data_IF_523052293303
#
_entry.id   IF_523052293303
#
_cell.length_a   1.000
_cell.length_b   1.000
_cell.length_c   1.000
_cell.angle_alpha   90.00
_cell.angle_beta   90.00
_cell.angle_gamma   90.00
#
_symmetry.space_group_name_H-M   'P 1'
#
loop_
_entity.id
_entity.type
_entity.pdbx_description
1 polymer ?
#
# COMPACT_ATOMS: atom_id res chain seq x y z
N UNK A 1 10.92 -4.21 0.32
CA UNK A 1 9.47 -4.55 0.27
C UNK A 1 9.09 -6.10 1.23
N UNK A 2 8.00 -5.58 1.24
CA UNK A 2 7.26 -6.62 2.14
C UNK A 2 6.21 -7.72 1.39
N UNK A 3 6.89 -8.03 0.75
CA UNK A 3 5.72 -8.78 -1.02
C UNK A 3 4.05 -9.38 -0.06
N UNK A 4 2.86 -8.87 -0.38
CA UNK A 4 1.93 -9.84 0.02
C UNK A 4 1.91 -10.50 -1.16
N UNK A 5 1.41 -11.72 -0.32
CA UNK A 5 0.76 -12.79 -0.45
C UNK A 5 -0.57 -13.46 -1.21
N UNK A 6 -1.56 -12.18 -0.47
CA UNK A 6 -2.34 -12.83 -0.88
C UNK A 6 -3.33 -12.41 -2.20
N UNK A 7 -2.50 -11.16 -2.46
CA UNK A 7 -2.80 -10.52 -3.89
C UNK A 7 -2.24 -11.28 -5.28
N UNK A 8 -3.24 -11.37 -6.31
CA UNK A 8 -2.37 -10.84 -8.29
C UNK A 8 -2.41 -9.62 -7.80
N UNK A 9 -1.13 -8.64 -8.55
CA UNK A 9 -0.85 -7.56 -9.08
C UNK A 9 -1.13 -7.30 -10.33
N UNK A 10 -1.94 -5.94 -10.77
CA UNK A 10 -1.94 -5.72 -12.37
C UNK A 10 -1.40 -4.34 -12.26
N UNK A 11 -0.36 -3.95 -12.74
CA UNK A 11 0.16 -2.36 -12.41
C UNK A 11 0.07 -1.65 -13.99
N UNK A 12 -0.48 -0.95 -13.66
CA UNK A 12 -1.53 0.27 -14.98
C UNK A 12 -0.35 1.63 -14.56
N UNK A 13 0.52 2.25 -15.88
CA UNK A 13 0.95 3.06 -15.95
C UNK A 13 0.04 3.90 -17.04
N UNK A 14 -0.79 5.57 -16.01
CA UNK A 14 -1.82 6.32 -16.77
C UNK A 14 -0.97 7.47 -17.37
N UNK A 15 -1.07 7.51 -18.38
CA UNK A 15 -0.68 9.12 -19.61
C UNK A 15 -1.66 9.54 -19.80
N UNK A 16 -2.34 10.40 -19.29
CA UNK A 16 -3.10 12.04 -19.53
C UNK A 16 -2.43 13.10 -20.05
N UNK A 17 -1.21 12.90 -20.84
CA UNK A 17 -0.73 14.00 -21.70
C UNK A 17 -1.29 14.27 -22.72
N UNK A 18 -1.89 13.41 -23.43
CA UNK A 18 -2.70 13.56 -25.19
C UNK A 18 -3.77 12.89 -24.73
N UNK A 19 -4.13 12.16 -23.92
CA UNK A 19 -5.58 11.19 -24.33
C UNK A 19 -5.92 10.73 -22.83
N UNK A 20 -7.58 10.94 -22.75
CA UNK A 20 -8.18 10.13 -21.51
C UNK A 20 -8.11 9.11 -22.16
N UNK A 21 -8.39 8.16 -20.32
CA UNK A 21 -8.40 6.73 -20.38
C UNK A 21 -9.75 6.04 -20.45
N UNK A 22 -10.34 5.01 -20.90
CA UNK A 22 -11.85 4.59 -20.50
C UNK A 22 -11.08 3.17 -19.89
N UNK A 23 -12.36 2.87 -18.72
CA UNK A 23 -11.27 1.75 -17.92
C UNK A 23 -12.88 1.49 -17.91
N UNK A 24 -12.46 -0.53 -17.93
CA UNK A 24 -14.02 -1.37 -17.71
C UNK A 24 -13.72 -2.29 -16.67
N UNK A 25 -14.76 -2.04 -15.71
CA UNK A 25 -14.62 -2.70 -14.32
C UNK A 25 -15.15 -3.85 -14.69
N UNK A 26 -15.20 -5.27 -14.35
CA UNK A 26 -15.77 -6.54 -14.98
C UNK A 26 -16.38 -6.63 -13.49
N UNK A 27 -17.55 -7.35 -13.58
CA UNK A 27 -18.32 -8.02 -12.98
C UNK A 27 -17.80 -8.95 -12.12
N UNK A 28 -17.31 -9.02 -10.92
CA UNK A 28 -16.62 -9.84 -10.11
C UNK A 28 -17.68 -10.61 -9.04
N UNK A 29 -18.11 -11.22 -9.09
CA UNK A 29 -19.54 -11.90 -8.00
C UNK A 29 -19.25 -13.07 -7.24
N UNK A 30 -17.88 -13.60 -7.15
CA UNK A 30 -17.52 -15.02 -6.45
C UNK A 30 -17.42 -14.18 -4.74
N UNK A 31 -17.71 -13.09 -4.48
CA UNK A 31 -17.38 -12.22 -2.99
C UNK A 31 -15.68 -12.52 -2.50
N UNK A 32 -15.13 -12.18 -3.79
CA UNK A 32 -13.16 -11.94 -3.57
C UNK A 32 -13.00 -10.37 -3.33
N UNK A 33 -12.62 -10.02 -2.56
CA UNK A 33 -12.03 -8.82 -2.52
C UNK A 33 -11.05 -8.15 -3.36
N UNK A 34 -11.59 -7.15 -4.11
CA UNK A 34 -10.67 -6.69 -4.61
C UNK A 34 -10.25 -4.84 -5.13
N UNK A 35 -9.25 -3.91 -5.25
CA UNK A 35 -9.29 -3.22 -5.55
C UNK A 35 -8.81 -2.44 -6.64
N UNK A 36 -8.99 -1.72 -7.65
CA UNK A 36 -8.58 -0.28 -8.93
C UNK A 36 -8.42 0.60 -8.07
N UNK A 37 -7.35 0.92 -7.58
CA UNK A 37 -6.68 2.15 -6.85
C UNK A 37 -6.11 3.17 -8.20
N UNK A 38 -6.43 3.74 -7.92
CA UNK A 38 -5.77 5.36 -8.50
C UNK A 38 -4.86 6.14 -8.03
N UNK A 39 -3.66 6.40 -8.24
CA UNK A 39 -2.70 6.61 -7.92
C UNK A 39 -1.97 8.37 -8.86
N UNK A 40 -1.72 9.26 -7.85
CA UNK A 40 -1.43 10.28 -8.82
C UNK A 40 0.51 9.89 -9.19
N UNK A 41 1.31 10.66 -10.01
CA UNK A 41 2.61 10.63 -10.12
C UNK A 41 3.29 10.26 -8.53
N UNK A 42 2.84 10.94 -7.25
CA UNK A 42 3.78 11.09 -5.97
C UNK A 42 2.56 10.09 -5.10
N UNK A 43 2.01 9.43 -5.51
CA UNK A 43 1.52 8.03 -5.26
C UNK A 43 0.19 8.05 -4.01
N UNK A 44 -0.48 9.39 -4.27
CA UNK A 44 -1.89 10.12 -3.28
C UNK A 44 -2.47 8.97 -3.75
N UNK A 45 -3.81 8.21 -3.09
CA UNK A 45 -4.79 7.31 -3.18
C UNK A 45 -6.14 7.81 -3.27
N UNK A 46 -5.99 8.73 -4.46
CA UNK A 46 -7.19 10.49 -3.86
C UNK A 46 -8.59 9.08 -4.93
N UNK A 47 -8.54 8.07 -5.35
CA UNK A 47 -9.72 7.41 -5.66
C UNK A 47 -9.30 5.59 -5.84
N UNK A 48 -10.52 5.42 -5.27
CA UNK A 48 -10.61 3.78 -5.66
C UNK A 48 -11.84 3.75 -6.46
N UNK A 49 -11.88 2.18 -7.47
CA UNK A 49 -13.24 0.91 -7.57
C UNK A 49 -12.98 0.04 -6.59
N UNK A 50 -13.67 -0.53 -6.47
CA UNK A 50 -13.75 -2.04 -5.63
C UNK A 50 -14.76 -2.79 -4.58
N UNK A 51 -14.61 -3.95 -4.25
CA UNK A 51 -15.65 -4.40 -3.31
C UNK A 51 -15.39 -3.85 -2.30
N UNK A 52 -14.78 -2.80 -1.51
CA UNK A 52 -15.13 -1.88 -0.44
C UNK A 52 -15.92 -0.80 -0.95
N UNK A 53 -15.73 -0.23 -1.86
CA UNK A 53 -16.30 1.08 -2.26
C UNK A 53 -17.49 0.50 -3.03
N UNK A 54 -18.08 -0.64 -3.27
CA UNK A 54 -19.19 -1.76 -3.46
C UNK A 54 -19.49 -0.56 -5.22
N UNK A 55 -18.36 -0.95 -5.87
CA UNK A 55 -18.74 0.07 -7.13
C UNK A 55 -19.25 -0.95 -8.19
N UNK A 56 -20.59 -0.59 -8.85
CA UNK A 56 -20.98 -1.43 -10.44
C UNK A 56 -20.28 -1.85 -11.03
N UNK A 57 -19.89 -3.00 -11.48
CA UNK A 57 -18.81 -3.20 -13.18
C UNK A 57 -20.12 -2.08 -14.03
N UNK A 58 -19.02 -1.84 -15.00
CA UNK A 58 -19.42 -0.72 -16.19
C UNK A 58 -17.68 -0.12 -16.48
N UNK A 59 -18.58 1.08 -17.29
CA UNK A 59 -17.08 1.88 -17.74
C UNK A 59 -16.84 3.30 -16.76
N UNK A 60 -16.21 3.55 -16.90
CA UNK A 60 -15.60 4.54 -15.85
C UNK A 60 -14.30 5.35 -17.14
N UNK A 61 -14.55 7.25 -16.41
CA UNK A 61 -13.96 7.65 -17.46
C UNK A 61 -13.02 8.46 -16.78
N UNK A 62 -11.63 7.98 -17.43
CA UNK A 62 -10.35 8.48 -16.74
C UNK A 62 -9.56 9.75 -17.34
N UNK A 63 -9.75 10.98 -16.71
CA UNK A 63 -9.44 12.48 -17.04
C UNK A 63 -8.44 13.13 -16.61
N UNK A 64 -7.87 14.13 -17.09
CA UNK A 64 -6.66 15.59 -16.26
C UNK A 64 -8.30 16.76 -16.29
N UNK A 65 -8.28 16.98 -15.06
CA UNK A 65 -8.95 18.42 -14.91
C UNK A 65 -8.52 18.91 -13.66
N UNK A 66 -7.56 19.95 -13.42
CA UNK A 66 -7.10 20.99 -12.54
C UNK A 66 -8.07 21.82 -11.80
N UNK A 67 -9.16 22.18 -12.22
CA UNK A 67 -10.66 22.86 -12.04
C UNK A 67 -11.32 21.97 -11.04
N UNK A 68 -11.26 20.31 -11.37
CA UNK A 68 -11.37 20.17 -10.20
C UNK A 68 -11.08 19.02 -8.84
N UNK A 69 -11.73 18.93 -7.87
CA UNK A 69 -11.47 18.34 -7.01
C UNK A 69 -10.62 16.61 -7.22
N UNK A 70 -9.54 16.61 -7.11
CA UNK A 70 -8.97 15.04 -7.50
C UNK A 70 -10.30 13.95 -7.51
N UNK A 71 -9.92 13.15 -7.85
CA UNK A 71 -11.27 11.95 -7.20
C UNK A 71 -12.21 11.41 -8.71
N UNK A 72 -12.99 10.81 -7.58
CA UNK A 72 -14.21 9.83 -8.27
C UNK A 72 -15.90 10.42 -8.09
N UNK A 73 -16.07 11.10 -8.91
CA UNK A 73 -17.75 11.43 -9.42
C UNK A 73 -18.53 10.78 -10.08
N UNK A 74 -19.70 10.47 -9.31
CA UNK A 74 -20.49 9.35 -10.20
C UNK A 74 -21.76 9.58 -10.56
N UNK A 75 -22.19 9.16 -11.72
CA UNK A 75 -23.68 10.07 -12.58
C UNK A 75 -23.29 11.26 -12.95
N UNK A 76 -22.08 11.77 -14.05
CA UNK A 76 -21.26 12.80 -14.53
C UNK A 76 -22.79 13.11 -15.55
N UNK A 77 -23.19 14.51 -15.57
CA UNK A 77 -24.20 14.75 -16.73
C UNK A 77 -23.61 15.64 -17.80
N UNK A 78 -21.87 15.67 -18.06
CA UNK A 78 -21.30 15.39 -19.27
C UNK A 78 -20.80 14.63 -20.37
N UNK A 79 -20.83 13.09 -19.33
CA UNK A 79 -20.24 11.99 -19.48
C UNK A 79 -20.73 10.89 -19.17
N UNK A 80 -22.81 10.83 -19.75
CA UNK A 80 -23.31 10.00 -19.00
C UNK A 80 -23.71 8.43 -19.68
N UNK A 81 -22.53 8.60 -20.37
CA UNK A 81 -22.18 7.13 -20.89
C UNK A 81 -21.09 6.48 -20.27
N UNK A 82 -20.65 7.15 -19.03
CA UNK A 82 -20.00 6.41 -17.98
C UNK A 82 -20.46 6.66 -16.36
N UNK A 83 -20.27 5.18 -16.19
CA UNK A 83 -20.62 5.35 -14.59
C UNK A 83 -20.13 5.97 -13.40
N UNK A 84 -19.23 6.44 -13.79
CA UNK A 84 -18.19 7.63 -13.01
C UNK A 84 -16.94 8.18 -13.60
N UNK A 85 -16.65 9.35 -13.43
CA UNK A 85 -15.58 10.19 -13.89
C UNK A 85 -14.64 10.16 -13.00
N UNK A 86 -12.96 9.49 -12.92
CA UNK A 86 -11.71 10.19 -11.94
C UNK A 86 -11.42 11.34 -12.59
N UNK A 87 -11.25 11.79 -11.83
CA UNK A 87 -10.44 13.70 -11.88
C UNK A 87 -8.94 13.40 -11.65
N UNK A 88 -7.54 13.46 -12.27
CA UNK A 88 -6.50 13.25 -11.98
C UNK A 88 -5.74 14.62 -11.80
N UNK A 89 -4.91 14.97 -10.70
CA UNK A 89 -4.47 15.92 -10.09
C UNK A 89 -3.29 16.50 -11.15
N UNK A 90 -2.50 15.48 -12.00
CA UNK A 90 -1.41 15.48 -12.55
C UNK A 90 -1.24 14.37 -14.19
N UNK A 91 -0.48 15.04 -14.31
CA UNK A 91 -0.84 14.57 -16.06
C UNK A 91 -0.09 12.87 -16.24
N UNK A 92 0.50 12.78 -15.14
CA UNK A 92 0.77 10.65 -15.39
C UNK A 92 0.89 10.52 -13.71
N UNK A 93 0.28 9.30 -13.61
CA UNK A 93 -0.03 8.72 -12.42
C UNK A 93 -0.11 6.77 -12.83
N UNK A 94 -1.05 6.58 -11.85
CA UNK A 94 -0.72 4.62 -11.87
C UNK A 94 -2.23 4.00 -11.41
N UNK A 95 -2.42 2.89 -11.59
CA UNK A 95 -3.20 2.15 -10.77
C UNK A 95 -2.02 0.80 -10.42
N UNK A 96 -2.61 0.38 -9.17
CA UNK A 96 -1.99 -0.98 -8.68
C UNK A 96 -3.21 -1.85 -8.21
N UNK A 97 -3.64 -2.79 -9.65
CA UNK A 97 -4.95 -3.09 -9.31
C UNK A 97 -4.64 -4.19 -8.42
N UNK A 98 -5.50 -5.16 -7.53
CA UNK A 98 -5.07 -6.23 -6.34
C UNK A 98 -6.42 -6.94 -6.55
N UNK A 99 -6.32 -8.18 -6.94
CA UNK A 99 -7.10 -9.24 -7.00
C UNK A 99 -7.20 -10.42 -6.15
N UNK A 100 -7.80 -9.98 -4.87
CA UNK A 100 -7.45 -11.65 -3.59
C UNK A 100 -7.78 -12.90 -4.47
N UNK A 101 -6.44 -13.69 -4.14
CA UNK A 101 -6.30 -15.18 -4.67
C UNK A 101 -7.03 -15.60 -3.35
N UNK A 102 -8.18 -16.78 -3.89
CA UNK A 102 -8.49 -18.21 -2.77
C UNK A 102 -7.39 -18.77 -2.71
N UNK A 103 -7.28 -19.24 -1.30
CA UNK A 103 -6.28 -20.85 -0.96
C UNK A 103 -4.51 -20.76 -1.48
N UNK A 104 -4.36 -19.18 -1.56
CA UNK A 104 -2.90 -18.61 -1.52
C UNK A 104 -2.36 -19.79 -2.67
N UNK A 105 -2.50 -19.18 -3.96
CA UNK A 105 -1.65 -19.76 -5.24
C UNK A 105 -2.45 -21.42 -5.81
N UNK A 106 -3.48 -21.96 -5.11
CA UNK A 106 -4.75 -22.62 -6.48
C UNK A 106 -5.79 -22.11 -7.00
N UNK A 107 -6.00 -20.73 -6.50
CA UNK A 107 -6.65 -19.82 -7.03
C UNK A 107 -6.34 -19.03 -8.35
N UNK A 108 -5.39 -19.08 -8.68
CA UNK A 108 -4.53 -18.04 -9.59
C UNK A 108 -4.97 -18.36 -11.03
N UNK A 109 -5.34 -19.06 -11.61
CA UNK A 109 -6.09 -19.21 -12.38
C UNK A 109 -7.61 -18.49 -12.88
N UNK A 110 -8.39 -18.70 -11.70
CA UNK A 110 -9.64 -17.66 -11.83
C UNK A 110 -9.40 -16.40 -11.46
N UNK A 111 -8.27 -16.13 -10.71
CA UNK A 111 -7.57 -14.49 -10.92
C UNK A 111 -7.36 -13.92 -12.17
N UNK A 112 -6.61 -14.79 -13.11
CA UNK A 112 -6.23 -14.39 -14.08
C UNK A 112 -7.54 -14.55 -14.96
N UNK A 113 -7.95 -15.68 -14.86
CA UNK A 113 -9.52 -15.39 -15.93
C UNK A 113 -10.42 -13.77 -15.54
N UNK A 114 -10.59 -13.59 -14.19
CA UNK A 114 -11.03 -12.14 -13.68
C UNK A 114 -10.08 -10.95 -14.57
N UNK A 115 -8.92 -11.00 -14.28
CA UNK A 115 -7.84 -10.01 -14.93
C UNK A 115 -7.77 -10.03 -16.57
N UNK A 116 -7.96 -10.91 -17.29
CA UNK A 116 -8.30 -11.28 -18.71
C UNK A 116 -9.86 -10.16 -18.95
N UNK A 117 -10.32 -10.01 -18.22
CA UNK A 117 -11.98 -9.06 -18.42
C UNK A 117 -11.84 -7.73 -18.41
N UNK A 118 -10.40 -7.26 -17.89
CA UNK A 118 -10.17 -5.72 -17.89
C UNK A 118 -9.79 -5.11 -18.89
N UNK A 119 -10.48 -4.42 -19.01
CA UNK A 119 -9.88 -3.33 -20.25
C UNK A 119 -9.99 -1.91 -20.10
N UNK A 120 -8.54 -1.63 -20.44
CA UNK A 120 -8.16 -0.16 -19.73
C UNK A 120 -7.46 0.25 -21.21
N UNK A 121 -7.69 1.39 -21.84
CA UNK A 121 -7.56 2.01 -23.07
C UNK A 121 -7.63 3.66 -23.19
N UNK A 122 -6.97 4.10 -24.26
CA UNK A 122 -6.91 5.22 -24.42
C UNK A 122 -8.31 6.01 -25.08
N UNK A 123 -8.28 7.16 -24.92
CA UNK A 123 -9.90 7.73 -25.29
C UNK A 123 -9.43 8.97 -25.60
N UNK A 124 -9.00 9.05 -27.22
CA UNK A 124 -9.04 10.41 -27.51
C UNK A 124 -10.13 12.39 -27.13
N UNK A 125 -9.06 12.94 -26.85
CA UNK A 125 -9.91 13.99 -26.07
C UNK A 125 -9.55 15.38 -27.48
N UNK A 126 -10.44 16.56 -27.67
CA UNK A 126 -10.01 17.39 -28.14
C UNK A 126 -9.23 18.71 -27.06
N UNK A 127 -8.34 19.30 -27.68
CA UNK A 127 -7.58 20.30 -27.24
C UNK A 127 -6.09 19.88 -27.64
N UNK A 128 -5.24 21.05 -26.87
CA UNK A 128 -3.62 20.49 -26.84
C UNK A 128 -3.09 19.46 -25.99
N UNK A 129 -2.07 18.78 -26.24
CA UNK A 129 -1.47 18.29 -25.12
C UNK A 129 -1.32 18.73 -23.46
N UNK A 130 -1.88 18.33 -22.61
CA UNK A 130 -1.42 18.74 -21.28
C UNK A 130 0.23 18.84 -21.07
N UNK A 131 0.94 18.03 -21.49
CA UNK A 131 2.84 17.78 -21.34
C UNK A 131 2.97 16.77 -22.66
N UNK A 132 4.09 16.50 -22.05
CA UNK A 132 5.01 15.58 -22.59
C UNK A 132 4.72 13.89 -22.83
N UNK A 133 4.61 13.20 -23.82
CA UNK A 133 4.11 11.73 -23.81
C UNK A 133 5.11 10.80 -22.25
N UNK A 134 4.64 10.12 -21.66
CA UNK A 134 5.29 9.52 -20.82
C UNK A 134 6.21 7.94 -21.49
N UNK A 135 7.29 8.75 -21.78
CA UNK A 135 8.28 7.84 -22.13
C UNK A 135 9.79 7.71 -21.13
N UNK A 136 10.46 6.82 -21.40
CA UNK A 136 11.88 6.59 -21.38
C UNK A 136 12.33 7.72 -20.97
N UNK A 137 12.02 8.73 -22.42
CA UNK A 137 13.02 9.83 -22.55
C UNK A 137 12.51 10.92 -21.45
N UNK A 138 11.15 11.06 -21.26
CA UNK A 138 10.51 11.94 -20.57
C UNK A 138 10.91 11.69 -18.90
N UNK A 139 11.75 10.47 -18.90
CA UNK A 139 11.94 9.98 -17.42
C UNK A 139 13.31 10.08 -17.36
N UNK A 140 14.09 10.75 -18.06
CA UNK A 140 15.40 10.90 -18.69
C UNK A 140 16.28 9.92 -17.98
N UNK A 141 15.91 8.95 -18.89
CA UNK A 141 16.71 7.51 -19.23
C UNK A 141 15.97 6.68 -17.44
N UNK A 142 15.53 5.43 -17.70
CA UNK A 142 14.86 5.05 -16.61
C UNK A 142 15.89 4.29 -15.63
N UNK A 143 17.36 4.13 -16.55
CA UNK A 143 17.90 3.07 -15.99
C UNK A 143 18.66 3.83 -14.29
N UNK A 144 18.84 5.17 -14.64
CA UNK A 144 19.63 5.76 -13.69
C UNK A 144 18.97 5.60 -12.08
N UNK A 145 17.46 5.60 -11.93
CA UNK A 145 16.90 5.36 -10.97
C UNK A 145 16.89 4.03 -10.07
N UNK A 146 17.69 3.31 -10.68
CA UNK A 146 17.33 1.49 -10.07
C UNK A 146 17.85 0.95 -9.40
N UNK A 147 19.41 1.58 -9.25
CA UNK A 147 20.24 1.86 -7.49
C UNK A 147 19.73 2.84 -6.70
N UNK A 148 19.58 4.36 -6.62
CA UNK A 148 18.75 5.11 -5.89
C UNK A 148 17.98 4.47 -5.36
N UNK A 149 16.41 3.98 -6.11
CA UNK A 149 15.47 3.80 -5.80
C UNK A 149 15.17 2.64 -4.65
N UNK A 150 16.46 1.88 -4.33
CA UNK A 150 16.46 0.73 -3.64
C UNK A 150 17.20 1.52 -2.02
N UNK A 151 17.16 2.94 -1.93
CA UNK A 151 18.00 3.21 -0.71
C UNK A 151 17.44 3.92 -0.26
N UNK A 152 17.09 4.27 1.13
CA UNK A 152 16.60 5.54 2.09
C UNK A 152 16.87 6.48 1.36
N UNK A 153 15.80 7.61 1.29
CA UNK A 153 15.79 8.86 0.68
C UNK A 153 16.95 9.64 1.71
N UNK A 154 17.20 9.52 2.72
CA UNK A 154 18.22 10.24 3.51
C UNK A 154 19.45 9.08 3.60
N UNK A 155 19.26 8.28 2.41
CA UNK A 155 20.99 7.34 2.49
C UNK A 155 21.56 7.57 1.26
N UNK A 156 21.15 8.22 0.25
CA UNK A 156 21.63 8.89 -1.25
C UNK A 156 23.01 9.99 -0.68
N UNK A 157 23.63 9.35 -1.87
CA UNK A 157 24.33 10.11 -2.06
C UNK A 157 24.25 11.18 -3.02
N UNK A 158 24.97 11.86 -3.62
CA UNK A 158 25.43 13.84 -3.94
C UNK A 158 25.08 13.08 -5.39
N UNK A 159 25.44 11.99 -6.03
CA UNK A 159 25.12 11.82 -7.16
C UNK A 159 23.28 11.52 -7.36
N UNK A 160 23.20 10.47 -6.57
CA UNK A 160 21.54 10.10 -6.73
C UNK A 160 20.62 10.83 -6.62
N UNK A 161 20.89 11.86 -5.61
CA UNK A 161 20.06 12.99 -5.41
C UNK A 161 20.24 14.12 -6.30
N UNK A 162 21.13 14.32 -6.84
CA UNK A 162 21.09 15.17 -7.92
C UNK A 162 20.28 14.67 -9.32
N UNK A 163 20.43 13.36 -9.56
CA UNK A 163 19.85 12.54 -10.32
C UNK A 163 18.19 12.46 -10.19
N UNK A 164 17.70 11.97 -8.69
CA UNK A 164 16.42 12.65 -8.50
C UNK A 164 15.74 13.96 -8.40
N UNK A 165 16.82 15.06 -8.37
CA UNK A 165 15.89 16.46 -8.38
C UNK A 165 16.14 16.85 -9.74
N UNK A 166 16.95 16.09 -10.98
CA UNK A 166 17.13 16.53 -12.22
C UNK A 166 15.63 15.75 -12.73
N UNK A 167 15.37 14.31 -12.63
CA UNK A 167 14.08 14.03 -12.96
C UNK A 167 12.98 14.67 -12.67
N UNK A 168 13.10 15.04 -10.92
CA UNK A 168 11.86 15.64 -10.68
C UNK A 168 12.04 16.97 -11.53
N UNK A 169 12.59 18.08 -11.55
CA UNK A 169 13.08 19.01 -12.88
C UNK A 169 12.14 19.03 -13.77
N UNK A 170 12.48 17.97 -14.28
CA UNK A 170 11.39 17.52 -16.47
C UNK A 170 10.22 16.93 -16.10
N UNK A 171 9.60 16.54 -14.63
CA UNK A 171 8.18 16.11 -14.36
C UNK A 171 7.50 17.30 -13.78
N UNK A 172 7.88 17.88 -13.29
CA UNK A 172 7.56 18.56 -11.88
C UNK A 172 6.14 19.88 -12.81
N UNK A 173 6.45 20.87 -13.81
CA UNK A 173 5.76 21.63 -14.53
C UNK A 173 4.75 20.89 -14.76
N UNK A 174 4.40 19.75 -15.40
CA UNK A 174 2.89 18.80 -15.52
C UNK A 174 2.71 17.77 -13.93
N UNK A 175 3.01 17.76 -13.26
CA UNK A 175 2.25 17.49 -12.23
C UNK A 175 2.61 18.12 -10.74
N UNK A 176 2.05 19.33 -10.74
CA UNK A 176 1.46 20.05 -9.45
C UNK A 176 0.94 19.17 -8.02
N UNK A 177 0.96 19.63 -7.04
CA UNK A 177 0.19 18.85 -5.60
C UNK A 177 -1.10 18.45 -6.05
N UNK A 178 -1.60 17.53 -5.23
CA UNK A 178 -2.90 17.01 -5.19
C UNK A 178 -3.85 18.23 -4.66
N UNK A 179 -3.47 19.63 -3.83
CA UNK A 179 -4.28 20.34 -3.07
C UNK A 179 -3.67 21.47 -4.03
N UNK A 180 -4.81 22.36 -5.06
CA UNK A 180 -4.44 23.09 -5.61
C UNK A 180 -4.49 24.62 -4.68
N UNK A 181 -4.39 24.81 -3.30
CA UNK A 181 -3.84 25.96 -2.49
C UNK A 181 -2.41 25.80 -2.83
N UNK A 182 -1.99 24.43 -2.71
CA UNK A 182 -0.28 24.50 -2.55
C UNK A 182 0.51 24.83 -3.88
N UNK A 183 0.07 24.50 -4.61
CA UNK A 183 0.92 25.17 -5.97
C UNK A 183 1.61 26.32 -6.20
N UNK A 184 0.97 27.87 -5.72
CA UNK A 184 2.04 28.95 -5.25
C UNK A 184 3.30 28.88 -4.30
N UNK A 185 2.86 27.67 -3.27
CA UNK A 185 4.25 27.50 -2.21
C UNK A 185 5.25 26.80 -2.45
N UNK A 186 4.45 25.77 -3.30
CA UNK A 186 5.41 24.35 -3.93
C UNK A 186 6.22 24.91 -5.28
N UNK A 187 5.82 26.07 -6.11
CA UNK A 187 6.45 26.77 -6.72
C UNK A 187 7.53 27.22 -6.51
N UNK A 188 7.35 28.20 -5.57
CA UNK A 188 8.32 29.07 -4.52
C UNK A 188 9.37 27.97 -4.67
N UNK A 189 9.09 26.96 -3.52
CA UNK A 189 10.11 26.08 -3.08
C UNK A 189 10.72 25.51 -4.00
N UNK A 190 10.16 24.57 -5.06
CA UNK A 190 10.78 24.28 -6.36
C UNK A 190 11.78 25.58 -7.23
N UNK A 191 11.36 26.77 -7.27
CA UNK A 191 12.22 27.80 -7.72
C UNK A 191 13.25 28.07 -6.69
N UNK A 192 13.12 28.04 -5.60
CA UNK A 192 14.60 28.45 -4.26
C UNK A 192 15.53 27.16 -4.50
N UNK A 193 14.75 25.99 -4.39
CA UNK A 193 15.63 25.15 -4.57
C UNK A 193 16.50 24.51 -6.01
N UNK A 194 15.98 25.52 -7.00
CA UNK A 194 16.97 25.47 -8.53
C UNK A 194 16.35 25.26 -9.49
N UNK A 195 15.06 24.82 -9.39
CA UNK A 195 14.13 23.96 -10.47
C UNK A 195 13.37 25.48 -11.36
N UNK A 196 13.47 24.98 -12.69
CA UNK A 196 13.49 25.79 -13.32
C UNK A 196 13.59 25.70 -15.00
N UNK A 197 11.99 25.86 -15.95
CA UNK A 197 12.06 25.53 -17.21
C UNK A 197 12.85 24.07 -17.43
N UNK A 198 12.32 22.84 -16.67
CA UNK A 198 12.56 21.73 -16.51
C UNK A 198 13.81 21.38 -16.64
N UNK A 199 14.85 21.98 -15.77
CA UNK A 199 16.17 22.12 -15.75
C UNK A 199 16.25 22.58 -13.91
N UNK A 200 17.07 21.09 -13.06
CA UNK A 200 17.52 21.47 -11.85
C UNK A 200 18.92 22.07 -12.19
N UNK A 201 19.32 23.34 -11.59
CA UNK A 201 20.53 24.15 -11.48
C UNK A 201 20.72 24.60 -9.83
N UNK A 202 21.40 23.64 -9.25
CA UNK A 202 21.71 23.76 -7.88
C UNK A 202 22.35 25.30 -7.15
N UNK A 203 21.32 25.45 -5.98
CA UNK A 203 21.89 27.00 -5.70
C UNK A 203 23.45 27.27 -5.17
N UNK A 204 23.89 28.20 -5.43
CA UNK A 204 25.07 28.38 -4.75
C UNK A 204 24.97 28.60 -3.29
N UNK A 205 26.25 27.31 -2.88
CA UNK A 205 26.46 26.68 -1.59
C UNK A 205 25.36 25.93 -0.97
N UNK A 206 24.70 25.37 -1.68
CA UNK A 206 23.53 24.40 -1.40
C UNK A 206 24.44 23.12 -0.87
N UNK A 207 24.12 22.89 0.40
CA UNK A 207 24.95 21.44 1.19
C UNK A 207 23.95 20.09 1.44
N UNK A 208 23.89 19.18 0.30
CA UNK A 208 22.87 18.12 0.07
C UNK A 208 23.06 17.11 0.82
N UNK A 209 24.17 17.02 1.67
CA UNK A 209 24.63 16.27 3.08
C UNK A 209 23.91 17.14 4.21
N UNK A 210 23.75 18.06 4.31
CA UNK A 210 22.95 18.50 5.60
C UNK A 210 21.77 18.90 5.49
N UNK A 211 21.23 19.00 4.28
CA UNK A 211 19.71 18.71 3.58
C UNK A 211 19.24 17.21 3.93
N UNK A 212 19.75 16.34 3.55
CA UNK A 212 19.49 14.52 4.00
C UNK A 212 19.52 14.69 5.33
N UNK A 213 20.58 14.84 6.16
CA UNK A 213 20.25 15.12 8.00
C UNK A 213 18.91 15.96 8.11
N UNK A 214 18.71 16.73 7.77
CA UNK A 214 17.17 17.19 7.56
C UNK A 214 16.42 16.25 7.89
N UNK A 215 16.42 15.84 6.57
CA UNK A 215 15.00 15.08 6.20
C UNK A 215 14.91 13.61 6.88
N UNK A 216 16.00 13.36 7.42
CA UNK A 216 16.54 12.11 8.35
C UNK A 216 15.79 12.95 9.99
N UNK A 217 16.05 13.71 10.09
CA UNK A 217 15.62 14.29 11.42
C UNK A 217 14.51 14.37 11.65
N UNK A 218 13.81 14.73 10.49
CA UNK A 218 12.30 15.51 10.38
C UNK A 218 11.60 14.33 10.67
N UNK A 219 11.51 13.31 9.47
CA UNK A 219 11.06 12.03 9.65
C UNK A 219 11.11 10.98 10.66
N UNK A 220 12.51 10.89 11.52
CA UNK A 220 12.22 10.66 12.69
C UNK A 220 11.48 11.00 13.97
N UNK A 221 11.64 12.43 13.59
CA UNK A 221 10.72 13.18 14.86
C UNK A 221 9.24 12.89 14.54
N UNK A 222 8.29 12.81 13.22
CA UNK A 222 7.16 12.77 12.78
C UNK A 222 7.00 11.43 13.20
N UNK A 223 7.60 10.10 13.00
CA UNK A 223 7.41 8.91 13.50
C UNK A 223 7.77 8.68 14.99
N UNK A 224 8.17 9.53 15.60
CA UNK A 224 8.42 9.32 17.49
C UNK A 224 6.95 10.26 18.19
N UNK A 225 6.45 10.80 17.02
CA UNK A 225 5.27 11.72 17.60
C UNK A 225 3.97 11.00 17.65
N UNK A 226 3.33 10.91 19.18
CA UNK A 226 2.31 9.67 19.27
C UNK A 226 0.74 10.48 18.39
N UNK A 227 0.80 11.29 18.83
CA UNK A 227 0.08 12.04 17.52
C UNK A 227 -0.67 11.52 16.35
N UNK A 228 0.53 11.06 15.68
CA UNK A 228 0.06 10.45 14.21
C UNK A 228 0.08 9.14 14.44
N UNK A 229 -0.53 8.37 15.35
CA UNK A 229 -0.99 7.06 15.51
C UNK A 229 -1.82 7.06 16.51
N UNK A 230 -2.79 5.74 16.09
CA UNK A 230 -4.14 5.38 16.96
C UNK A 230 -2.99 4.25 17.75
N UNK A 231 -3.15 4.26 18.96
CA UNK A 231 -3.64 3.21 19.66
C UNK A 231 -4.07 1.86 20.04
N UNK A 232 -3.92 0.71 18.96
CA UNK A 232 -4.74 0.40 19.27
C UNK A 232 -5.53 -1.13 20.13
N UNK A 233 -4.44 -1.34 21.32
CA UNK A 233 -4.37 -1.99 22.69
C UNK A 233 -3.66 -3.44 22.09
N UNK A 234 -2.97 -3.90 23.34
CA UNK A 234 -2.45 -5.36 23.08
C UNK A 234 -0.66 -5.01 22.51
N UNK A 235 -0.09 -3.89 22.36
CA UNK A 235 0.80 -3.29 21.67
C UNK A 235 0.54 -3.26 20.00
N UNK A 236 -0.55 -3.43 20.19
CA UNK A 236 -0.39 -2.83 18.28
C UNK A 236 -1.29 -1.26 17.91
N UNK A 237 -0.59 -0.82 16.79
CA UNK A 237 -0.45 0.77 16.67
C UNK A 237 -0.74 0.55 15.23
N UNK A 238 -1.49 1.89 14.41
CA UNK A 238 -1.91 1.98 13.47
C UNK A 238 -1.51 3.45 13.16
N UNK A 239 -0.71 3.64 11.51
CA UNK A 239 -0.94 5.43 11.45
C UNK A 239 -2.79 5.69 11.27
N UNK A 240 -2.60 7.26 11.86
CA UNK A 240 -3.95 7.72 11.89
C UNK A 240 -4.22 8.53 10.00
N UNK A 241 -5.80 8.59 9.86
CA UNK A 241 -6.57 7.86 8.68
C UNK A 241 -6.17 8.89 7.60
N UNK A 242 -5.42 10.41 8.09
CA UNK A 242 -4.99 10.94 7.26
C UNK A 242 -3.38 11.06 6.45
N UNK A 243 -2.67 10.24 7.00
CA UNK A 243 -1.53 9.89 7.19
C UNK A 243 -1.57 8.31 6.20
N UNK A 244 -2.45 8.05 5.74
CA UNK A 244 -2.40 6.67 4.83
C UNK A 244 -2.66 6.98 3.15
N UNK A 245 -2.10 6.77 2.66
CA UNK A 245 -2.30 6.77 1.19
C UNK A 245 -2.54 8.21 0.63
N UNK A 246 -3.82 8.82 0.75
CA UNK A 246 -4.25 10.07 0.48
C UNK A 246 -3.22 11.16 1.53
N UNK A 247 -2.29 11.81 1.40
CA UNK A 247 -1.72 12.38 2.06
C UNK A 247 -1.87 14.10 2.13
N UNK A 248 -2.46 14.22 0.98
CA UNK A 248 -2.61 15.84 0.87
C UNK A 248 -1.24 16.62 1.03
N UNK A 249 -1.24 17.28 2.49
CA UNK A 249 -0.18 18.64 2.53
C UNK A 249 0.60 17.56 3.93
N UNK A 250 0.86 16.52 3.85
CA UNK A 250 1.41 15.59 4.86
C UNK A 250 3.06 14.97 4.30
N UNK A 251 3.58 15.79 3.38
CA UNK A 251 4.41 15.56 2.84
C UNK A 251 5.78 14.50 3.27
N UNK A 252 6.19 14.70 4.68
CA UNK A 252 6.76 13.94 5.16
C UNK A 252 6.71 12.54 4.97
N UNK A 253 5.29 12.41 5.45
CA UNK A 253 4.52 11.09 5.75
C UNK A 253 4.53 10.33 4.28
N UNK A 254 4.20 11.32 3.19
CA UNK A 254 4.32 10.46 1.74
C UNK A 254 5.70 10.09 1.20
N UNK A 255 6.71 11.12 1.71
CA UNK A 255 7.86 10.75 1.60
C UNK A 255 8.62 9.50 2.02
N UNK A 256 8.06 9.12 3.43
CA UNK A 256 8.82 8.14 3.90
C UNK A 256 7.76 6.59 3.19
N UNK A 257 6.49 6.75 2.90
CA UNK A 257 5.63 5.78 2.40
C UNK A 257 6.35 5.13 1.24
N UNK A 258 6.77 6.30 0.46
CA UNK A 258 6.81 6.26 -1.37
C UNK A 258 8.45 5.23 -0.69
N UNK A 259 9.04 5.51 0.40
CA UNK A 259 10.43 4.58 0.36
C UNK A 259 10.12 3.06 1.37
N UNK A 260 9.14 3.15 1.96
CA UNK A 260 8.94 2.02 3.01
C UNK A 260 7.34 0.92 2.39
N UNK A 261 6.96 1.40 1.52
CA UNK A 261 5.99 1.17 0.80
C UNK A 261 4.98 1.93 -0.11
N UNK A 262 5.46 2.45 -1.00
CA UNK A 262 5.14 3.10 -2.34
C UNK A 262 3.33 2.46 -2.31
N UNK A 263 2.82 3.33 -3.11
CA UNK A 263 1.07 3.03 -3.46
C UNK A 263 0.60 2.38 -2.33
N UNK A 264 0.66 3.21 -1.05
CA UNK A 264 -0.28 3.22 -0.05
C UNK A 264 -1.63 3.29 0.13
N UNK A 265 -2.95 2.51 0.41
CA UNK A 265 -3.72 2.88 -0.03
C UNK A 265 -4.80 3.46 0.90
N UNK A 266 -5.67 4.39 1.09
CA UNK A 266 -6.72 4.71 1.51
C UNK A 266 -6.68 4.27 3.04
N UNK A 267 -6.98 4.58 4.02
CA UNK A 267 -7.29 3.99 5.09
C UNK A 267 -8.61 3.40 5.53
N UNK A 268 -9.73 3.50 4.25
CA UNK A 268 -10.86 3.36 4.26
C UNK A 268 -10.89 2.13 3.36
N UNK A 269 -9.83 1.70 2.69
CA UNK A 269 -9.35 0.84 1.73
C UNK A 269 -8.62 -0.71 2.60
N UNK A 270 -7.67 -0.06 3.28
CA UNK A 270 -6.96 -1.11 3.90
C UNK A 270 -6.07 -0.58 5.16
N UNK A 271 -6.15 -1.21 6.28
CA UNK A 271 -5.06 -0.71 7.05
C UNK A 271 -3.86 -1.84 7.81
N UNK A 272 -3.04 -1.65 7.89
CA UNK A 272 -1.85 -2.32 8.50
C UNK A 272 -1.44 -2.29 9.80
N UNK A 273 -2.25 -2.36 10.65
CA UNK A 273 -1.49 -2.44 12.18
C UNK A 273 -0.25 -3.15 12.26
N UNK A 274 0.92 -2.51 13.03
CA UNK A 274 1.76 -2.92 13.45
C UNK A 274 2.09 -3.48 14.93
N UNK A 275 2.14 -4.46 15.56
CA UNK A 275 2.74 -5.14 16.35
C UNK A 275 3.85 -4.45 17.20
N UNK A 276 4.21 -3.71 18.17
CA UNK A 276 5.37 -2.92 18.48
C UNK A 276 5.31 -3.27 20.32
N UNK A 277 6.74 -4.13 20.34
CA UNK A 277 6.79 -3.96 22.09
C UNK A 277 8.34 -3.13 21.82
N UNK A 278 8.55 -2.99 22.99
CA UNK A 278 9.53 -1.62 23.64
C UNK A 278 10.25 -1.07 22.49
N UNK A 279 9.43 -0.51 21.69
CA UNK A 279 9.50 0.34 21.02
C UNK A 279 10.10 -0.06 19.29
N UNK A 280 10.08 -1.47 18.74
CA UNK A 280 10.68 -2.00 17.95
C UNK A 280 9.57 -2.95 17.39
N UNK A 281 8.89 -2.94 16.30
CA UNK A 281 8.34 -4.01 15.39
C UNK A 281 9.02 -5.46 15.13
N UNK A 282 10.29 -5.72 15.89
CA UNK A 282 10.86 -6.93 15.28
C UNK A 282 10.84 -7.48 16.92
N UNK A 283 10.28 -8.68 15.79
CA UNK A 283 9.80 -10.04 17.14
C UNK A 283 11.50 -11.02 16.88
N UNK A 284 11.96 -11.92 17.83
CA UNK A 284 12.65 -12.91 18.25
C UNK A 284 12.42 -13.82 18.57
N UNK A 285 12.71 -15.19 18.01
CA UNK A 285 12.46 -16.54 18.57
C UNK A 285 13.72 -17.23 18.54
N UNK A 286 13.96 -17.99 19.27
CA UNK A 286 15.43 -19.31 19.52
C UNK A 286 14.76 -20.50 18.67
N UNK A 287 15.24 -21.89 18.61
CA UNK A 287 14.51 -23.03 17.84
C UNK A 287 13.44 -23.53 19.15
N UNK A 288 14.24 -23.01 20.74
CA UNK A 288 12.90 -23.34 21.64
C UNK A 288 12.06 -22.25 21.95
N UNK A 289 11.77 -21.77 21.29
CA UNK A 289 10.97 -20.53 21.62
C UNK A 289 9.67 -20.44 20.56
N UNK A 290 8.79 -19.69 21.32
CA UNK A 290 7.10 -19.46 19.47
C UNK A 290 6.88 -18.26 20.17
N UNK A 291 6.35 -17.79 19.20
CA UNK A 291 4.78 -16.57 19.34
C UNK A 291 3.59 -17.21 19.71
N UNK A 292 3.21 -17.30 20.61
CA UNK A 292 1.25 -17.33 20.53
C UNK A 292 0.59 -16.29 20.30
N UNK A 293 -0.51 -16.05 18.59
CA UNK A 293 -1.09 -14.67 18.76
C UNK A 293 -2.77 -15.09 19.17
N UNK A 294 -2.88 -14.50 20.26
CA UNK A 294 -4.52 -15.20 20.03
C UNK A 294 -5.38 -13.94 19.89
N UNK A 295 -5.95 -13.70 18.93
CA UNK A 295 -7.67 -13.30 17.73
C UNK A 295 -8.36 -13.03 19.19
N UNK A 296 -8.70 -12.04 19.55
CA UNK A 296 -10.27 -12.01 20.30
C UNK A 296 -11.69 -12.58 19.52
N UNK A 297 -11.34 -12.86 17.96
CA UNK A 297 -12.64 -13.50 17.35
C UNK A 297 -12.20 -12.82 16.00
N UNK A 298 -13.00 -12.67 14.65
CA UNK A 298 -12.73 -12.65 13.48
C UNK A 298 -12.52 -11.08 13.08
N UNK A 299 -11.34 -10.49 12.86
CA UNK A 299 -11.42 -9.47 12.10
C UNK A 299 -12.76 -8.73 11.44
N UNK A 300 -12.91 -7.46 11.72
CA UNK A 300 -14.61 -7.01 11.15
C UNK A 300 -14.03 -6.50 9.83
N UNK A 301 -13.58 -7.19 8.82
CA UNK A 301 -13.35 -6.65 7.83
C UNK A 301 -14.11 -7.36 6.36
N UNK A 302 -13.64 -6.84 5.27
CA UNK A 302 -13.94 -7.75 3.58
C UNK A 302 -13.06 -9.03 3.90
N UNK A 303 -11.68 -8.48 4.09
CA UNK A 303 -10.91 -9.49 3.64
C UNK A 303 -9.15 -9.12 4.83
N UNK A 304 -8.95 -10.25 5.70
CA UNK A 304 -7.43 -10.37 6.33
C UNK A 304 -6.79 -11.07 6.20
N UNK A 305 -5.22 -10.37 6.45
CA UNK A 305 -4.11 -11.94 6.35
C UNK A 305 -3.12 -11.02 7.91
N UNK A 306 -2.70 -12.29 8.37
CA UNK A 306 -1.11 -12.39 8.79
C UNK A 306 0.06 -12.49 8.02
N UNK A 307 1.18 -12.36 7.95
CA UNK A 307 2.47 -12.44 7.33
C UNK A 307 3.65 -12.15 8.05
N UNK A 308 4.68 -12.90 8.56
CA UNK A 308 5.50 -12.66 9.03
C UNK A 308 6.52 -12.04 8.15
N UNK A 309 7.84 -11.63 8.45
CA UNK A 309 8.64 -11.66 7.21
C UNK A 309 10.23 -11.39 7.74
N UNK A 310 11.06 -11.41 7.44
CA UNK A 310 12.79 -11.31 8.12
C UNK A 310 13.22 -10.57 6.84
N UNK A 311 14.21 -9.99 7.11
CA UNK A 311 14.51 -8.56 6.35
C UNK A 311 13.88 -7.78 5.20
N UNK A 312 12.50 -7.81 5.56
CA UNK A 312 11.11 -7.64 4.68
C UNK A 312 11.07 -8.40 3.57
N UNK A 313 11.67 -9.77 3.83
CA UNK A 313 10.94 -11.25 2.44
C UNK A 313 10.25 -11.70 3.47
N UNK A 314 9.57 -12.70 2.35
CA UNK A 314 8.74 -13.72 2.98
C UNK A 314 9.98 -14.76 3.65
N UNK A 315 9.23 -15.68 4.63
CA UNK A 315 10.06 -16.70 5.09
C UNK A 315 9.94 -17.88 4.49
N UNK A 316 10.90 -18.48 3.90
CA UNK A 316 10.65 -20.10 3.21
C UNK A 316 10.37 -21.31 4.38
N UNK A 317 9.65 -22.24 4.14
CA UNK A 317 9.17 -23.01 4.70
C UNK A 317 8.84 -24.34 4.32
N UNK A 318 8.64 -25.61 5.05
CA UNK A 318 8.26 -26.46 3.98
C UNK A 318 7.29 -26.86 3.76
N UNK A 319 6.01 -25.60 4.11
CA UNK A 319 4.25 -25.92 4.03
C UNK A 319 4.20 -24.93 2.77
N UNK A 320 5.27 -24.27 2.13
CA UNK A 320 5.16 -22.77 1.55
C UNK A 320 3.78 -21.64 1.76
N UNK A 321 3.94 -21.97 3.49
CA UNK A 321 2.63 -21.00 3.69
C UNK A 321 3.22 -19.55 4.11
N UNK A 322 2.91 -18.70 3.65
CA UNK A 322 3.44 -17.53 4.08
C UNK A 322 2.71 -16.60 4.88
N UNK A 323 1.60 -16.69 4.61
CA UNK A 323 -0.19 -15.82 5.45
C UNK A 323 -0.81 -16.85 5.73
N UNK A 324 -1.86 -16.08 6.78
CA UNK A 324 -3.09 -17.01 7.33
C UNK A 324 -4.03 -16.31 7.03
N UNK A 325 -5.04 -15.96 6.64
CA UNK A 325 -6.20 -15.36 6.79
C UNK A 325 -7.29 -16.21 6.36
N UNK A 326 -8.41 -15.77 6.33
CA UNK A 326 -9.88 -16.35 6.74
C UNK A 326 -10.10 -17.59 5.41
N UNK A 327 -9.03 -17.32 4.58
CA UNK A 327 -9.86 -19.10 3.87
C UNK A 327 -8.55 -20.08 4.02
N UNK A 328 -7.38 -19.83 4.58
CA UNK A 328 -6.60 -20.77 5.51
C UNK A 328 -6.92 -22.06 6.18
N UNK A 329 -8.16 -22.43 6.49
CA UNK A 329 -8.64 -23.38 7.32
C UNK A 329 -8.44 -23.43 8.42
N UNK A 330 -7.92 -22.23 8.75
CA UNK A 330 -7.70 -22.37 10.45
C UNK A 330 -8.93 -22.26 11.41
N UNK A 331 -8.68 -23.10 12.65
CA UNK A 331 -9.57 -23.69 13.71
C UNK A 331 -8.88 -23.16 14.47
N UNK A 332 -10.19 -23.36 15.38
CA UNK A 332 -10.53 -23.07 16.59
C UNK A 332 -9.72 -24.16 18.14
N UNK A 333 -9.76 -23.74 18.77
CA UNK A 333 -8.87 -25.31 19.81
C UNK A 333 -9.73 -26.70 19.98
N UNK A 334 -10.63 -26.83 19.57
CA UNK A 334 -11.58 -28.03 19.29
C UNK A 334 -11.76 -28.36 18.29
N UNK A 335 -10.60 -28.23 17.20
CA UNK A 335 -10.64 -28.40 15.88
C UNK A 335 -11.63 -27.71 14.89
N UNK A 336 -12.78 -27.15 15.26
CA UNK A 336 -13.67 -27.08 14.39
C UNK A 336 -13.32 -25.84 13.22
N UNK A 337 -13.35 -25.29 12.28
CA UNK A 337 -13.07 -23.90 11.64
C UNK A 337 -13.54 -22.98 11.93
N UNK A 338 -12.58 -21.93 11.81
CA UNK A 338 -13.12 -20.77 12.35
C UNK A 338 -14.13 -20.19 11.34
N UNK A 339 -13.64 -20.16 9.71
CA UNK A 339 -14.30 -19.86 8.85
C UNK A 339 -14.93 -21.06 8.02
N UNK A 340 -16.10 -20.75 7.01
CA UNK A 340 -16.50 -21.97 6.64
C UNK A 340 -17.44 -22.98 7.72
N UNK A 341 -18.01 -23.79 7.08
CA UNK A 341 -18.75 -24.73 8.30
C UNK A 341 -19.83 -24.37 7.83
N UNK A 342 -20.60 -25.34 9.47
CA UNK A 342 -22.03 -24.76 9.78
C UNK A 342 -21.65 -24.25 10.72
N UNK A 343 -20.16 -23.73 11.31
CA UNK A 343 -20.08 -23.12 12.60
C UNK A 343 -20.13 -21.17 12.43
N UNK A 344 -21.08 -20.87 13.06
CA UNK A 344 -21.64 -18.91 12.80
C UNK A 344 -21.00 -18.75 14.35
N UNK A 345 -20.83 -19.41 15.14
CA UNK A 345 -20.01 -18.57 15.85
C UNK A 345 -18.62 -17.94 15.94
N UNK A 346 -18.83 -16.66 16.32
CA UNK A 346 -17.38 -16.13 16.90
C UNK A 346 -16.53 -16.02 18.09
N UNK A 347 -15.62 -16.52 18.02
CA UNK A 347 -14.91 -16.75 19.23
C UNK A 347 -13.33 -16.73 19.27
N UNK A 348 -12.77 -16.25 20.44
CA UNK A 348 -10.87 -16.19 20.21
C UNK A 348 -10.40 -17.58 19.47
N UNK A 349 -9.26 -17.84 18.48
CA UNK A 349 -8.63 -18.70 18.18
C UNK A 349 -7.33 -17.60 17.93
N UNK A 350 -6.32 -18.72 18.08
CA UNK A 350 -4.71 -18.74 18.11
C UNK A 350 -3.98 -18.90 16.93
N UNK A 351 -3.10 -18.47 16.75
CA UNK A 351 -1.92 -18.44 15.50
C UNK A 351 -0.36 -18.68 16.09
N UNK A 352 0.24 -19.54 15.92
CA UNK A 352 1.37 -20.02 15.86
C UNK A 352 2.48 -19.37 15.22
N UNK A 353 3.62 -19.19 16.04
CA UNK A 353 4.72 -18.88 14.93
C UNK A 353 6.07 -19.20 15.56
N UNK A 354 6.84 -19.98 15.17
CA UNK A 354 7.71 -20.45 15.37
C UNK A 354 8.66 -20.60 14.29
N UNK A 355 10.47 -21.20 14.83
CA UNK A 355 11.35 -21.28 13.43
C UNK A 355 10.80 -22.64 12.47
N UNK A 356 11.10 -22.14 11.27
CA UNK A 356 10.35 -22.84 10.00
C UNK A 356 11.06 -24.02 9.95
N UNK A 357 11.79 -24.56 10.63
CA UNK A 357 13.06 -26.05 10.52
C UNK A 357 12.35 -26.53 11.64
N UNK A 358 11.41 -26.16 12.78
CA UNK A 358 10.92 -27.03 13.79
C UNK A 358 9.07 -27.18 13.47
N UNK A 359 9.02 -28.39 13.44
CA UNK A 359 7.84 -29.02 13.15
C UNK A 359 6.40 -28.70 13.65
N UNK A 360 5.35 -28.21 13.17
CA UNK A 360 4.28 -27.81 14.26
C UNK A 360 3.54 -28.75 14.94
N UNK A 361 3.37 -28.90 15.92
CA UNK A 361 2.70 -29.41 16.73
C UNK A 361 1.35 -30.24 16.09
N UNK A 362 0.98 -31.29 15.96
CA UNK A 362 0.04 -31.95 14.70
C UNK A 362 -1.37 -31.17 14.75
N UNK A 363 -1.80 -30.43 16.34
CA UNK A 363 -2.89 -29.69 16.88
C UNK A 363 -2.51 -28.37 16.15
N UNK A 364 -1.51 -27.46 15.54
CA UNK A 364 -1.30 -26.15 15.24
C UNK A 364 -0.81 -25.84 13.87
N UNK A 365 -1.18 -27.21 12.87
CA UNK A 365 -0.49 -26.76 11.34
C UNK A 365 -1.19 -26.12 10.74
N UNK A 366 -2.77 -26.36 10.64
CA UNK A 366 -3.50 -25.09 10.35
C UNK A 366 -3.16 -23.86 10.59
N UNK A 367 -3.17 -23.51 11.58
CA UNK A 367 -2.71 -22.15 12.40
C UNK A 367 -1.02 -21.95 12.91
N UNK A 368 -0.14 -21.99 11.84
CA UNK A 368 0.69 -22.23 11.73
C UNK A 368 1.55 -20.88 10.78
N UNK A 369 2.30 -20.30 11.06
CA UNK A 369 3.53 -19.51 10.74
C UNK A 369 4.85 -19.32 10.86
N UNK A 370 5.72 -19.32 9.81
CA UNK A 370 7.01 -19.15 9.90
C UNK A 370 7.69 -18.11 10.80
N UNK A 371 8.61 -18.27 11.21
CA UNK A 371 9.68 -17.41 12.31
C UNK A 371 10.99 -17.97 10.97
N UNK A 372 12.46 -17.22 10.94
CA UNK A 372 13.47 -17.18 10.71
C UNK A 372 14.11 -19.18 10.94
N UNK A 373 14.49 -20.28 9.94
CA UNK A 373 15.27 -21.00 10.00
C UNK A 373 16.02 -21.24 11.15
N UNK A 374 16.26 -21.59 12.03
CA UNK A 374 17.24 -21.72 13.44
C UNK A 374 17.04 -20.76 14.64
N UNK A 375 16.02 -19.76 14.43
CA UNK A 375 15.65 -18.88 14.88
C UNK A 375 15.96 -17.39 14.68
N UNK A 376 15.70 -16.52 14.79
CA UNK A 376 16.48 -14.81 14.53
C UNK A 376 14.90 -13.89 14.49
N UNK A 377 15.38 -13.07 14.03
CA UNK A 377 14.63 -11.55 13.64
C UNK A 377 13.21 -11.90 12.93
N UNK A 378 12.46 -11.47 13.45
CA UNK A 378 11.67 -11.31 12.28
C UNK A 378 10.55 -9.72 12.78
N UNK A 379 9.51 -9.92 11.23
CA UNK A 379 8.07 -8.98 12.37
C UNK A 379 7.24 -9.70 11.65
N UNK A 380 5.91 -9.27 11.89
CA UNK A 380 4.65 -9.39 11.12
C UNK A 380 3.73 -8.25 10.80
N UNK A 381 2.82 -8.41 10.13
CA UNK A 381 2.30 -7.51 9.73
C UNK A 381 0.70 -7.54 9.60
N UNK A 382 -0.57 -7.89 10.49
CA UNK A 382 -1.56 -7.86 10.21
C UNK A 382 -2.01 -6.62 8.73
N UNK A 383 -2.86 -7.19 8.34
CA UNK A 383 -3.89 -6.59 7.32
C UNK A 383 -4.78 -6.82 7.00
N UNK A 384 -5.95 -5.71 7.24
CA UNK A 384 -7.15 -5.19 7.22
C UNK A 384 -7.41 -4.52 6.01
N UNK A 385 -8.43 -5.32 4.98
CA UNK A 385 -8.90 -4.82 3.71
C UNK A 385 -10.31 -4.60 3.63
N UNK A 386 -10.82 -3.37 3.94
CA UNK A 386 -12.51 -2.48 3.70
C UNK A 386 -12.70 -2.85 5.30
N UNK A 387 -11.34 -2.08 6.41
CA UNK A 387 -12.21 -2.41 8.25
C UNK A 387 -12.79 -1.74 8.35
N UNK A 388 -14.18 -2.50 9.32
CA UNK A 388 -14.77 -1.64 9.67
C UNK A 388 -13.96 -0.40 10.79
N UNK A 389 -15.09 0.24 11.32
CA UNK A 389 -14.58 1.52 12.35
C UNK A 389 -14.41 0.55 13.37
N UNK A 390 -14.55 -0.80 13.98
CA UNK A 390 -14.01 -1.19 15.47
C UNK A 390 -12.38 -1.59 14.95
N UNK A 391 -12.21 -1.96 13.88
CA UNK A 391 -10.36 -1.85 13.76
C UNK A 391 -10.04 -0.65 13.63
N UNK A 392 -10.30 0.33 13.10
CA UNK A 392 -9.95 1.80 13.17
C UNK A 392 -10.07 2.74 14.30
N UNK A 393 -10.55 2.56 15.26
CA UNK A 393 -10.99 3.40 16.48
C UNK A 393 -11.08 2.01 17.87
N UNK A 394 -10.10 1.16 17.55
CA UNK A 394 -9.44 0.39 18.60
C UNK A 394 -10.70 -0.23 19.33
N UNK A 395 -11.93 -0.27 19.02
CA UNK A 395 -13.06 -1.25 19.74
C UNK A 395 -13.08 -3.12 19.47
N UNK A 396 -12.61 -2.93 17.89
CA UNK A 396 -12.41 -4.15 18.31
C UNK A 396 -10.81 -5.07 19.05
N UNK A 397 -11.08 -6.07 19.46
CA UNK A 397 -9.82 -6.12 21.03
C UNK A 397 -8.70 -6.83 19.98
N UNK A 398 -7.64 -6.08 19.31
CA UNK A 398 -6.46 -6.33 18.48
C UNK A 398 -5.87 -7.85 19.31
N UNK A 399 -5.06 -8.46 18.89
CA UNK A 399 -4.73 -10.00 19.53
C UNK A 399 -3.41 -9.59 20.68
N UNK A 400 -3.88 -10.86 21.57
CA UNK A 400 -2.38 -10.85 22.63
C UNK A 400 -1.83 -11.76 22.06
N UNK A 401 -0.33 -11.33 22.26
CA UNK A 401 0.97 -11.81 21.80
C UNK A 401 1.61 -12.57 22.87
N UNK A 402 1.73 -13.51 23.43
CA UNK A 402 2.52 -14.02 23.85
C UNK A 402 3.99 -15.06 23.77
N UNK A 403 5.08 -14.64 23.87
CA UNK A 403 5.92 -15.75 24.24
C UNK A 403 6.38 -16.74 24.75
N UNK A 404 6.30 -17.96 24.37
CA UNK A 404 7.05 -18.86 25.23
C UNK A 404 8.05 -19.42 24.79
N UNK A 405 8.68 -19.61 26.64
CA UNK A 405 9.90 -20.71 25.61
C UNK A 405 9.54 -21.92 26.19
N UNK A 406 10.00 -23.43 25.35
CA UNK A 406 10.05 -24.52 25.81
C UNK A 406 10.26 -25.13 26.91
#
# INVERSE_FOLDING_TARGET
VRPNADYVYSPVAIDLSHENVDVTLPNITDGRSYVFPFYDLYGENFANLGSVVDSPPGKYLVRLDHACEPGLVMGHDEFPQYLGVISFPTTWGSMMIRIVTFNNGTDLEAVLQIESQIDIKPLSRPGPPNGPALTPETLQGSSILNEAALKSPWGLDITEVTVILTLMAAIEEYSGPENGSDYGAVKEMFGAAGFSGGVYTPPPGLNLTLASLIIEKNTSTALSTPSCFINLGNSWKNLVPSLCGDFHSHYIFRAYTAYIGYLDLVSTQAIYPEYVVDGTNELSVTMNESYIMRFSGKPPTAFWSLTPYADNYLIPNGLNRYSLHEQSNITYPDGSLVYGGENTTDRPFEILLQAANVAPPTNWTSNWLPAPAGGGNFSVNLRAYGPTAALSNASYVYPIVTKLSA
#
